data_IF_076655569304
#
_entry.id   IF_076655569304
#
_cell.length_a   1.000
_cell.length_b   1.000
_cell.length_c   1.000
_cell.angle_alpha   90.00
_cell.angle_beta   90.00
_cell.angle_gamma   90.00
#
_symmetry.space_group_name_H-M   'P 1'
#
loop_
_entity.id
_entity.type
_entity.pdbx_description
1 polymer ?
#
# COMPACT_ATOMS: atom_id res chain seq x y z
N UNK A 1 -4.04 -4.74 -7.93
CA UNK A 1 -4.74 -3.94 -8.24
C UNK A 1 -4.80 -2.64 -7.70
N UNK A 2 -5.45 -1.36 -8.96
CA UNK A 2 -4.99 -0.46 -8.44
C UNK A 2 -6.25 0.42 -7.49
N UNK A 3 -5.74 1.27 -7.01
CA UNK A 3 -6.42 1.63 -5.19
C UNK A 3 -7.77 2.77 -5.57
N UNK A 4 -8.48 3.05 -7.04
CA UNK A 4 -8.92 3.82 -7.57
C UNK A 4 -9.84 2.70 -7.74
N UNK A 5 -9.85 1.48 -7.44
CA UNK A 5 -10.96 0.23 -7.17
C UNK A 5 -11.66 -0.40 -5.75
N UNK A 6 -10.51 0.33 -5.11
CA UNK A 6 -10.73 0.56 -3.54
C UNK A 6 -12.51 0.74 -3.11
N UNK A 7 -12.68 1.90 -3.77
CA UNK A 7 -13.92 1.95 -4.16
C UNK A 7 -15.52 1.61 -4.01
N UNK A 8 -15.50 0.29 -4.89
CA UNK A 8 -16.06 -1.00 -4.87
C UNK A 8 -16.32 -1.54 -3.32
N UNK A 9 -15.16 -1.69 -2.82
CA UNK A 9 -15.14 -2.15 -0.87
C UNK A 9 -14.66 -1.54 0.11
N UNK A 10 -14.61 -0.22 -0.46
CA UNK A 10 -14.05 0.86 0.42
C UNK A 10 -15.14 0.74 1.99
N UNK A 11 -16.14 0.36 2.53
CA UNK A 11 -16.84 -0.12 3.40
C UNK A 11 -15.86 -1.25 4.45
N UNK A 12 -15.89 -2.06 3.35
CA UNK A 12 -15.42 -3.27 3.96
C UNK A 12 -13.86 -2.99 4.74
N UNK A 13 -12.89 -1.90 3.44
CA UNK A 13 -11.82 -2.12 3.79
C UNK A 13 -11.82 -0.86 5.13
N UNK A 14 -12.64 -0.21 5.38
CA UNK A 14 -12.72 0.67 6.56
C UNK A 14 -12.96 0.08 8.14
N UNK A 15 -13.84 -0.87 7.84
CA UNK A 15 -14.68 -1.89 8.83
C UNK A 15 -12.93 -2.65 9.14
N UNK A 16 -12.43 -3.21 8.73
CA UNK A 16 -11.69 -4.07 8.96
C UNK A 16 -10.58 -3.29 10.21
N UNK A 17 -9.89 -1.59 9.48
CA UNK A 17 -9.40 -0.56 10.32
C UNK A 17 -9.81 -0.48 11.54
N UNK A 18 -10.70 -0.39 11.92
CA UNK A 18 -11.93 -0.50 13.30
C UNK A 18 -11.95 -1.23 14.42
N UNK A 19 -12.24 -2.38 13.38
CA UNK A 19 -12.79 -4.19 14.12
C UNK A 19 -11.76 -4.31 15.26
N UNK A 20 -10.57 -4.08 15.35
CA UNK A 20 -9.97 -4.23 16.31
C UNK A 20 -9.75 -3.14 17.48
N UNK A 21 -10.05 -2.39 17.12
CA UNK A 21 -10.38 -1.15 18.19
C UNK A 21 -11.78 -1.02 18.85
N UNK A 22 -12.58 -1.46 18.02
CA UNK A 22 -14.27 -1.31 18.64
C UNK A 22 -13.91 -2.59 19.35
N UNK A 23 -13.44 -3.41 19.27
CA UNK A 23 -14.07 -5.14 20.55
C UNK A 23 -12.59 -4.91 20.99
N UNK A 24 -11.93 -3.77 21.69
CA UNK A 24 -11.00 -3.74 22.51
C UNK A 24 -10.08 -4.64 22.55
N UNK A 25 -9.86 -5.32 21.14
CA UNK A 25 -8.22 -6.64 20.99
C UNK A 25 -9.35 -7.58 21.15
N UNK A 26 -10.34 -7.46 21.40
CA UNK A 26 -11.42 -9.03 21.41
C UNK A 26 -11.57 -9.55 20.26
N UNK A 27 -11.36 -8.92 19.04
CA UNK A 27 -11.43 -9.29 17.39
C UNK A 27 -10.55 -8.88 16.52
N UNK A 28 -8.82 -9.66 16.93
CA UNK A 28 -7.76 -9.09 16.00
C UNK A 28 -7.77 -9.60 14.74
N UNK A 29 -7.80 -8.85 13.93
CA UNK A 29 -7.86 -8.46 12.26
C UNK A 29 -6.95 -7.87 11.53
N UNK A 30 -5.84 -8.64 11.90
CA UNK A 30 -4.59 -7.99 11.60
C UNK A 30 -4.82 -8.16 9.84
N UNK A 31 -4.25 -6.68 9.28
CA UNK A 31 -4.67 -7.09 7.87
C UNK A 31 -3.05 -6.34 6.97
N UNK A 32 -2.72 -6.69 5.65
CA UNK A 32 -1.80 -5.92 4.71
C UNK A 32 -2.49 -5.72 4.02
N UNK A 33 -3.27 -4.48 3.23
CA UNK A 33 -3.65 -3.98 1.94
C UNK A 33 -2.37 -3.48 0.88
N UNK A 34 -2.34 -4.23 -0.36
CA UNK A 34 -1.08 -3.91 -1.12
C UNK A 34 -2.15 -3.27 -2.62
N UNK A 35 -1.82 -2.36 -3.15
CA UNK A 35 -2.39 -1.37 -4.34
C UNK A 35 -1.71 -0.72 -4.63
N UNK A 36 -1.96 -0.49 -6.05
CA UNK A 36 -1.06 0.43 -6.66
C UNK A 36 -1.41 2.12 -7.16
N UNK A 37 -0.92 2.90 -7.12
CA UNK A 37 -1.57 4.22 -7.48
C UNK A 37 -0.11 5.14 -8.05
N UNK A 38 -0.35 6.66 -8.06
CA UNK A 38 0.75 6.91 -8.28
C UNK A 38 1.66 6.92 -9.69
N UNK A 39 0.75 6.87 -10.98
CA UNK A 39 0.97 7.00 -12.21
C UNK A 39 1.13 8.20 -13.05
N UNK A 40 2.12 8.48 -13.84
CA UNK A 40 2.48 9.48 -14.68
C UNK A 40 1.09 10.17 -15.55
N UNK A 41 -0.06 9.36 -15.95
CA UNK A 41 -1.43 9.97 -15.85
C UNK A 41 -1.21 9.82 -17.64
N UNK A 42 -0.57 9.02 -18.67
CA UNK A 42 -0.25 9.06 -19.72
C UNK A 42 -1.34 8.04 -20.66
N UNK A 43 -1.64 7.03 -20.09
CA UNK A 43 -2.56 5.99 -20.99
C UNK A 43 -3.14 5.07 -19.82
N UNK A 44 -3.83 5.50 -18.91
CA UNK A 44 -4.35 4.80 -17.61
C UNK A 44 -6.20 5.14 -17.34
N UNK A 45 -6.23 6.17 -17.49
CA UNK A 45 -7.37 7.02 -17.09
C UNK A 45 -7.59 7.16 -16.09
N UNK A 46 -9.05 7.67 -15.38
CA UNK A 46 -9.15 8.08 -14.10
C UNK A 46 -8.81 6.72 -13.35
N UNK A 47 -8.91 5.47 -12.97
CA UNK A 47 -9.27 4.27 -11.99
C UNK A 47 -7.36 3.74 -12.43
N UNK A 48 -6.68 3.77 -13.18
CA UNK A 48 -4.93 3.32 -13.54
C UNK A 48 -4.14 4.72 -12.85
N UNK A 49 -4.86 5.86 -12.87
CA UNK A 49 -3.54 6.63 -12.91
C UNK A 49 -4.24 7.91 -11.06
N UNK A 50 -5.12 7.24 -10.57
CA UNK A 50 -5.54 7.95 -9.39
C UNK A 50 -4.09 7.81 -8.10
N UNK A 51 -3.77 8.99 -8.06
CA UNK A 51 -3.08 9.48 -7.00
C UNK A 51 -3.63 10.14 -5.28
N UNK A 52 -4.60 10.13 -5.48
CA UNK A 52 -5.14 10.14 -4.15
C UNK A 52 -6.60 9.01 -3.99
N UNK A 53 -6.12 8.21 -3.53
CA UNK A 53 -7.23 7.46 -3.07
C UNK A 53 -7.82 7.72 -1.52
N UNK A 54 -9.03 7.39 -1.54
CA UNK A 54 -9.51 7.46 -0.33
C UNK A 54 -9.64 7.21 0.71
N UNK A 55 -8.07 6.80 0.87
CA UNK A 55 -7.71 6.31 2.15
C UNK A 55 -7.14 7.14 3.25
N UNK A 56 -6.59 8.45 2.77
CA UNK A 56 -5.65 9.19 3.83
C UNK A 56 -6.60 9.88 4.55
N UNK A 57 -6.88 9.43 5.71
CA UNK A 57 -7.80 10.23 6.83
C UNK A 57 -8.39 8.71 7.60
N UNK A 58 -8.52 7.71 7.35
CA UNK A 58 -9.03 6.52 7.81
C UNK A 58 -7.91 6.12 9.46
N UNK A 59 -8.71 6.48 10.71
CA UNK A 59 -7.81 6.45 11.78
C UNK A 59 -7.16 5.06 11.93
N UNK A 60 -5.96 4.84 12.51
CA UNK A 60 -5.92 3.75 12.88
C UNK A 60 -4.82 2.71 12.30
N UNK A 61 -5.05 3.51 10.69
CA UNK A 61 -4.48 2.70 9.28
C UNK A 61 -3.26 3.39 9.55
N UNK A 62 -2.13 2.50 8.87
CA UNK A 62 -0.77 3.07 8.58
C UNK A 62 -0.90 3.07 6.88
N UNK A 63 -0.90 3.90 6.47
CA UNK A 63 -0.59 4.13 4.98
C UNK A 63 1.19 4.38 4.40
N UNK A 64 1.85 3.20 4.17
CA UNK A 64 3.21 3.41 3.49
C UNK A 64 3.32 3.67 1.69
N UNK A 65 4.07 4.54 1.88
CA UNK A 65 4.49 4.11 0.41
C UNK A 65 5.75 5.13 -0.03
N UNK A 66 6.40 4.16 -1.06
CA UNK A 66 8.38 4.10 -0.98
C UNK A 66 8.51 4.59 -2.41
N UNK A 67 9.90 5.43 -2.92
CA UNK A 67 9.92 5.33 -4.36
C UNK A 67 11.26 4.49 -4.60
N UNK A 68 11.90 3.81 -3.65
CA UNK A 68 12.66 2.41 -3.93
C UNK A 68 12.51 1.63 -3.11
N UNK A 69 13.39 0.05 -3.35
CA UNK A 69 13.00 -1.21 -2.78
C UNK A 69 13.65 -1.57 -1.59
N UNK A 70 14.58 -0.75 -1.96
CA UNK A 70 15.21 -1.13 0.40
C UNK A 70 13.84 -0.26 1.61
N UNK A 71 13.47 0.91 1.06
CA UNK A 71 12.82 0.86 2.06
C UNK A 71 11.43 0.58 2.00
N UNK A 72 11.01 -0.20 0.44
CA UNK A 72 9.54 -0.61 0.46
C UNK A 72 9.90 -2.00 1.31
N UNK A 73 11.18 -2.72 1.37
CA UNK A 73 11.38 -4.21 1.72
C UNK A 73 10.97 -3.87 3.65
N UNK A 74 11.81 -2.82 3.88
CA UNK A 74 11.35 -2.71 5.53
C UNK A 74 10.24 -2.12 5.94
N UNK A 75 9.60 -1.19 5.25
CA UNK A 75 8.21 -0.90 5.62
C UNK A 75 7.19 -1.78 5.03
N UNK A 76 7.45 -2.88 4.21
CA UNK A 76 6.81 -3.99 3.87
C UNK A 76 6.75 -4.91 5.53
N UNK A 77 8.00 -5.26 6.56
CA UNK A 77 8.42 -5.95 7.48
C UNK A 77 7.20 -5.26 8.57
N UNK A 78 7.36 -3.78 9.10
CA UNK A 78 6.81 -2.87 9.76
C UNK A 78 5.51 -3.39 9.78
N UNK A 79 4.74 -3.60 8.28
CA UNK A 79 3.23 -3.48 8.06
C UNK A 79 3.00 -5.26 8.62
N UNK A 80 3.91 -6.39 8.22
CA UNK A 80 3.54 -7.30 8.75
C UNK A 80 3.86 -7.38 10.35
N UNK A 81 4.72 -7.11 10.73
CA UNK A 81 4.54 -6.36 12.07
C UNK A 81 3.27 -5.99 12.72
N UNK A 82 2.94 -5.28 12.57
CA UNK A 82 1.99 -4.55 12.58
C UNK A 82 0.23 -5.53 12.20
N UNK A 83 0.32 -6.20 11.34
CA UNK A 83 -0.23 -6.88 11.32
C UNK A 83 -0.91 -8.11 12.22
N UNK A 84 0.57 -8.59 12.43
CA UNK A 84 1.03 -9.89 13.57
C UNK A 84 0.31 -9.07 14.93
N UNK A 85 0.25 -7.64 15.41
CA UNK A 85 -0.39 -6.80 16.32
C UNK A 85 -1.95 -6.61 16.55
N UNK A 86 -2.28 -7.00 15.02
CA UNK A 86 -4.08 -7.07 14.77
C UNK A 86 -4.16 -5.81 14.94
N UNK A 87 -3.34 -4.77 13.90
CA UNK A 87 -3.22 -3.60 13.10
C UNK A 87 -3.60 -3.60 11.84
N UNK A 88 -3.92 -2.80 11.23
CA UNK A 88 -4.58 -2.68 9.24
C UNK A 88 -3.20 -1.77 8.84
N UNK A 89 -2.43 -2.52 8.09
CA UNK A 89 -1.19 -1.43 7.21
C UNK A 89 -1.66 -1.38 5.63
N UNK A 90 -1.27 -0.31 5.04
CA UNK A 90 -1.52 -0.24 3.55
C UNK A 90 -0.16 -0.37 2.69
N UNK A 91 0.50 -1.21 2.04
CA UNK A 91 1.16 -0.44 1.35
C UNK A 91 0.46 -0.08 0.05
N UNK A 92 0.98 1.30 -0.49
CA UNK A 92 0.52 1.56 -1.69
C UNK A 92 1.99 1.91 -2.53
N UNK A 93 1.73 1.45 -3.52
CA UNK A 93 2.68 0.97 -4.81
C UNK A 93 2.83 1.98 -5.60
N UNK A 94 3.83 2.64 -5.99
CA UNK A 94 3.95 3.58 -7.55
C UNK A 94 3.94 2.90 -8.99
N UNK A 95 3.23 2.87 -9.36
CA UNK A 95 2.70 2.14 -10.91
C UNK A 95 4.12 2.56 -11.62
N UNK A 96 4.13 3.80 -11.77
CA UNK A 96 5.24 4.90 -12.62
C UNK A 96 6.85 3.80 -12.33
N UNK A 97 6.95 3.68 -11.28
CA UNK A 97 8.27 3.17 -10.43
C UNK A 97 8.17 1.80 -10.92
N UNK A 98 7.18 1.37 -10.40
CA UNK A 98 6.87 -0.91 -10.95
C UNK A 98 7.48 -0.95 -12.80
N UNK A 99 6.65 0.35 -13.01
CA UNK A 99 7.15 -0.05 -14.79
C UNK A 99 8.31 0.42 -15.39
N UNK A 100 9.22 0.83 -14.32
CA UNK A 100 10.22 2.00 -14.54
C UNK A 100 11.66 0.66 -14.63
N UNK A 101 11.17 -0.32 -13.64
CA UNK A 101 12.02 -1.83 -14.02
C UNK A 101 12.18 -2.12 -15.05
N UNK A 102 11.55 -1.84 -16.31
CA UNK A 102 12.02 -2.88 -17.32
C UNK A 102 12.55 -2.18 -18.44
N UNK A 103 13.18 -0.65 -18.69
CA UNK A 103 13.01 0.25 -19.77
C UNK A 103 14.68 0.24 -19.91
N UNK A 104 15.51 0.06 -18.89
CA UNK A 104 16.77 -0.02 -19.25
C UNK A 104 17.57 -1.61 -19.15
N UNK A 105 18.35 -1.81 -19.85
CA UNK A 105 19.35 -2.71 -19.67
C UNK A 105 20.52 -3.47 -18.93
N UNK A 106 20.78 -3.64 -18.09
CA UNK A 106 21.56 -3.37 -16.79
C UNK A 106 21.74 -2.94 -15.54
N UNK A 107 20.45 -1.97 -15.25
CA UNK A 107 20.47 -1.20 -14.22
C UNK A 107 20.25 -1.49 -12.69
N UNK A 108 21.33 -2.23 -12.34
CA UNK A 108 21.53 -2.69 -10.65
C UNK A 108 21.22 -1.48 -10.00
N UNK A 109 21.62 -0.42 -10.30
CA UNK A 109 21.54 0.94 -10.15
C UNK A 109 19.96 0.95 -8.79
N UNK A 110 19.61 0.46 -9.25
CA UNK A 110 18.07 0.07 -8.39
C UNK A 110 18.10 -0.83 -7.27
N UNK A 111 19.24 -1.90 -7.18
CA UNK A 111 19.31 -3.06 -6.45
C UNK A 111 20.22 -2.31 -4.56
N UNK A 112 19.75 -2.51 -3.71
CA UNK A 112 20.29 -2.49 -2.57
C UNK A 112 20.69 -3.83 -2.00
N UNK A 113 21.73 -4.00 -0.87
CA UNK A 113 21.49 -4.92 -0.54
C UNK A 113 20.07 -5.26 0.49
N UNK A 114 20.01 -6.20 0.97
CA UNK A 114 18.21 -6.64 0.57
C UNK A 114 18.50 -6.72 2.54
N UNK A 115 17.90 -5.68 2.87
CA UNK A 115 18.13 -5.54 4.48
C UNK A 115 17.62 -5.97 5.64
#
# INVERSE_FOLDING_TARGET
PYAAYLSCGYNQFVESAFMHWLSNGRQPNGMVFRMQGFDEGVFGGHFHTANAPPVFGVPGLDVLCYSNGHDWTRGLRVALDTAERGGVAMMLDSTALLNRKHVVRGDGAWQFEFP
#
